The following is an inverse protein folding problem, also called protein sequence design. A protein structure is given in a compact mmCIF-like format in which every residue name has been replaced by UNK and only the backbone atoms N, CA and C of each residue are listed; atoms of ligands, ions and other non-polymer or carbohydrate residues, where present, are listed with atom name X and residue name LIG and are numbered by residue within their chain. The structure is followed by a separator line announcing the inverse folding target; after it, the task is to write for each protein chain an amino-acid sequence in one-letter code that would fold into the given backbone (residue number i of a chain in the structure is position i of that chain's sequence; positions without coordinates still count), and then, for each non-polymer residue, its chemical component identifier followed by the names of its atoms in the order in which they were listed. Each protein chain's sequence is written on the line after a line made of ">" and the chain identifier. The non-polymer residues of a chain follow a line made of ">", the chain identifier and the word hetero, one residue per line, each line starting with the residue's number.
data_IF_700364108269
#
_entry.id   IF_700364108269
#
_cell.length_a   1.000
_cell.length_b   1.000
_cell.length_c   1.000
_cell.angle_alpha   90.00
_cell.angle_beta   90.00
_cell.angle_gamma   90.00
#
_symmetry.space_group_name_H-M   'P 1'
#
loop_
_entity.id
_entity.type
_entity.pdbx_description
1 polymer ?
#
# COMPACT_ATOMS: atom_id res chain seq x y z
N UNK A 1 2.51 16.61 16.53
CA UNK A 1 3.99 15.81 15.40
C UNK A 1 2.90 15.56 14.10
N UNK A 2 3.81 15.60 12.53
CA UNK A 2 2.96 15.49 11.63
C UNK A 2 3.40 13.85 10.69
N UNK A 3 2.18 13.25 11.22
CA UNK A 3 2.24 12.18 11.25
C UNK A 3 2.31 11.20 9.45
N UNK A 4 3.37 10.90 9.17
CA UNK A 4 3.29 10.04 7.64
C UNK A 4 2.62 8.31 7.77
N UNK A 5 2.09 7.98 7.20
CA UNK A 5 1.51 6.60 7.70
C UNK A 5 1.94 6.18 5.74
N UNK A 6 2.84 5.15 5.88
CA UNK A 6 2.78 4.45 4.37
C UNK A 6 2.01 3.08 4.49
N UNK A 7 1.77 2.48 3.78
CA UNK A 7 0.87 1.10 3.57
C UNK A 7 0.72 0.26 2.62
N UNK A 8 2.11 -0.88 2.65
CA UNK A 8 2.08 -1.42 1.51
C UNK A 8 1.43 -3.07 2.14
N UNK A 9 0.59 -3.77 1.32
CA UNK A 9 -0.21 -5.12 1.73
C UNK A 9 -0.58 -5.70 0.35
N UNK A 10 -0.68 -7.28 1.11
CA UNK A 10 -1.29 -7.95 0.39
C UNK A 10 -2.37 -7.84 -0.54
N UNK A 11 -2.34 -8.33 -1.75
CA UNK A 11 -3.87 -8.26 -2.46
C UNK A 11 -4.99 -9.08 -1.73
N UNK A 12 -5.89 -8.45 -1.86
CA UNK A 12 -7.39 -9.20 -1.10
C UNK A 12 -7.79 -9.14 0.29
N UNK A 13 -6.35 -7.78 1.23
CA UNK A 13 -6.72 -7.76 2.43
C UNK A 13 -7.47 -6.90 3.10
N UNK A 14 -8.39 -6.04 1.68
CA UNK A 14 -9.07 -4.73 2.11
C UNK A 14 -8.38 -3.53 3.21
N UNK A 15 -7.10 -3.33 2.78
CA UNK A 15 -6.50 -2.62 3.51
C UNK A 15 -6.65 -0.82 2.75
N UNK A 16 -7.12 -0.40 1.75
CA UNK A 16 -7.60 0.30 1.72
C UNK A 16 -9.26 0.74 2.25
N UNK A 17 -10.00 -0.11 3.11
CA UNK A 17 -11.01 0.25 3.59
C UNK A 17 -10.40 0.92 4.95
N UNK A 18 -9.22 0.21 6.00
CA UNK A 18 -8.56 0.38 6.63
C UNK A 18 -7.84 1.72 7.16
N UNK A 19 -7.39 2.05 5.40
CA UNK A 19 -6.79 3.33 5.49
C UNK A 19 -7.67 4.64 5.88
N UNK A 20 -9.09 4.12 4.49
CA UNK A 20 -9.72 5.50 4.75
C UNK A 20 -10.92 5.37 6.37
N UNK A 21 -10.78 4.83 7.15
CA UNK A 21 -11.08 4.48 8.52
C UNK A 21 -9.35 5.23 9.40
N UNK A 22 -8.53 5.31 8.78
CA UNK A 22 -7.81 5.95 9.75
C UNK A 22 -7.38 7.53 9.16
N UNK A 23 -8.09 7.34 8.04
CA UNK A 23 -8.18 8.69 7.06
C UNK A 23 -9.32 9.46 8.08
N UNK A 24 -10.66 8.88 8.56
CA UNK A 24 -11.45 9.58 8.69
C UNK A 24 -11.01 10.01 10.34
N UNK A 25 -10.60 9.00 11.34
CA UNK A 25 -9.92 9.10 12.31
C UNK A 25 -8.83 9.90 13.19
N UNK A 26 -8.07 10.18 12.08
CA UNK A 26 -7.23 11.32 12.02
C UNK A 26 -7.07 12.58 11.36
N UNK A 27 -8.27 12.79 10.56
CA UNK A 27 -8.32 13.74 9.73
C UNK A 27 -7.15 13.81 8.90
N UNK A 28 -6.75 12.87 7.82
CA UNK A 28 -5.63 12.96 7.59
C UNK A 28 -5.69 12.80 5.45
N UNK A 29 -5.30 12.98 4.44
CA UNK A 29 -5.65 12.83 3.68
C UNK A 29 -5.02 10.79 3.24
N UNK A 30 -5.82 10.15 2.52
CA UNK A 30 -5.35 9.35 1.39
C UNK A 30 -4.40 8.91 0.24
N UNK A 31 -3.50 9.08 0.16
CA UNK A 31 -2.86 9.51 -1.29
C UNK A 31 -3.01 7.68 -1.94
N UNK A 32 -3.41 7.10 -2.80
CA UNK A 32 -2.86 5.79 -3.93
C UNK A 32 -2.54 6.49 -4.74
N UNK A 33 -2.28 5.14 -5.41
CA UNK A 33 -1.47 5.09 -7.06
C UNK A 33 -2.06 6.17 -8.28
N UNK A 34 -3.69 6.04 -8.17
CA UNK A 34 -4.36 7.13 -8.63
C UNK A 34 -4.21 8.08 -8.95
N UNK A 35 -4.21 8.57 -7.51
CA UNK A 35 -4.12 9.70 -7.07
C UNK A 35 -2.75 10.54 -7.86
N UNK A 36 -1.57 9.79 -7.41
CA UNK A 36 -0.19 10.23 -7.76
C UNK A 36 0.22 10.00 -9.29
N UNK A 37 -0.33 9.38 -9.73
CA UNK A 37 -0.24 9.10 -11.35
C UNK A 37 -1.47 10.29 -12.32
N UNK A 38 -2.15 10.86 -11.42
CA UNK A 38 -3.19 12.09 -11.94
C UNK A 38 -2.21 12.89 -11.65
N UNK A 39 -1.51 13.42 -10.32
CA UNK A 39 -0.31 14.53 -10.21
C UNK A 39 0.96 14.19 -11.07
N UNK A 40 1.11 13.20 -11.73
CA UNK A 40 2.26 13.02 -12.71
C UNK A 40 1.61 13.62 -14.21
N UNK A 41 0.61 13.05 -14.14
CA UNK A 41 0.37 13.28 -15.69
C UNK A 41 -0.48 14.95 -15.89
N UNK A 42 -0.59 15.60 -15.10
CA UNK A 42 -0.83 17.26 -14.63
C UNK A 42 0.43 17.81 -14.65
N UNK A 43 1.77 17.14 -14.72
CA UNK A 43 3.01 17.56 -14.73
C UNK A 43 3.29 18.10 -13.78
N UNK A 44 2.34 18.48 -12.51
CA UNK A 44 3.02 19.22 -11.20
C UNK A 44 4.10 18.61 -10.41
N UNK A 45 4.66 17.27 -10.72
CA UNK A 45 5.62 16.39 -10.33
C UNK A 45 6.28 15.86 -11.43
N UNK A 46 7.37 15.89 -11.28
CA UNK A 46 8.51 14.94 -12.51
C UNK A 46 8.74 13.41 -11.95
N UNK A 47 8.43 12.85 -10.70
CA UNK A 47 8.29 11.92 -10.69
C UNK A 47 7.60 11.32 -9.54
N UNK A 48 7.34 10.39 -9.23
CA UNK A 48 6.58 9.36 -8.17
C UNK A 48 7.30 9.67 -7.06
N UNK A 49 8.60 10.02 -7.35
CA UNK A 49 9.45 10.26 -5.91
C UNK A 49 9.52 11.76 -4.91
N UNK A 50 9.30 12.19 -6.11
CA UNK A 50 9.05 13.60 -6.07
C UNK A 50 7.53 13.71 -5.20
N UNK A 51 6.52 13.17 -5.96
CA UNK A 51 5.12 13.69 -4.98
C UNK A 51 5.07 13.04 -4.22
N UNK A 52 5.79 11.65 -3.77
CA UNK A 52 5.67 11.89 -2.42
C UNK A 52 6.27 12.48 -1.59
N UNK A 53 7.37 12.49 -1.83
CA UNK A 53 8.29 13.43 -0.60
C UNK A 53 7.26 14.66 -0.40
N UNK A 54 7.08 15.37 -1.64
CA UNK A 54 6.05 16.53 -1.44
C UNK A 54 5.00 16.14 -0.47
N UNK A 55 4.24 15.39 -1.69
CA UNK A 55 2.77 14.88 0.09
C UNK A 55 3.02 14.85 0.78
N UNK A 56 4.43 13.94 1.66
CA UNK A 56 4.39 14.09 3.11
C UNK A 56 5.24 15.02 3.64
N UNK A 57 5.15 15.90 2.97
CA UNK A 57 5.26 17.04 3.97
C UNK A 57 4.18 17.49 5.05
N UNK A 58 2.76 16.79 5.10
CA UNK A 58 2.35 16.87 5.55
C UNK A 58 1.74 15.72 6.46
N UNK A 59 0.50 15.79 6.77
CA UNK A 59 0.18 14.62 7.79
C UNK A 59 -1.16 13.79 6.27
N UNK A 60 -0.86 12.45 6.17
CA UNK A 60 -1.39 11.52 5.28
C UNK A 60 -0.76 10.10 5.52
N UNK A 61 -1.52 9.41 4.47
CA UNK A 61 -1.31 8.15 4.77
C UNK A 61 -1.39 7.87 2.82
N UNK A 62 -0.45 7.10 2.98
CA UNK A 62 0.10 6.51 1.42
C UNK A 62 0.32 4.76 0.85
N UNK A 63 -0.68 4.39 -0.05
CA UNK A 63 -0.91 3.29 -0.32
C UNK A 63 -0.08 2.85 -1.04
N UNK A 64 1.23 1.86 -1.16
CA UNK A 64 1.95 1.67 -1.90
C UNK A 64 3.24 2.41 -2.55
N UNK A 65 3.27 2.14 -3.52
CA UNK A 65 4.06 3.06 -4.14
C UNK A 65 5.58 3.50 -4.09
N UNK A 66 6.21 1.95 -3.31
CA UNK A 66 7.53 2.33 -2.17
C UNK A 66 7.77 3.12 -1.69
N UNK A 67 6.39 3.80 -1.01
CA UNK A 67 6.80 5.17 0.29
C UNK A 67 7.56 4.78 0.99
N UNK A 68 7.68 3.30 1.77
CA UNK A 68 8.38 3.42 2.98
C UNK A 68 9.85 2.96 2.34
N UNK A 69 10.34 2.92 1.24
CA UNK A 69 12.04 3.03 1.12
C UNK A 69 12.24 4.17 0.53
N UNK A 70 11.42 5.30 -0.14
CA UNK A 70 11.58 6.41 -0.44
C UNK A 70 11.84 7.81 0.94
N UNK A 71 10.81 7.52 2.17
CA UNK A 71 10.82 8.07 2.81
C UNK A 71 11.44 7.89 3.67
N UNK A 72 12.17 6.56 3.78
CA UNK A 72 13.64 5.81 4.60
C UNK A 72 14.36 6.99 5.43
N UNK A 73 14.73 7.67 5.42
CA UNK A 73 15.15 8.57 6.17
C UNK A 73 14.28 9.98 7.08
N UNK A 74 13.14 9.98 6.79
CA UNK A 74 12.19 10.51 7.90
C UNK A 74 11.85 9.97 8.57
N UNK A 75 11.90 10.91 9.67
CA UNK A 75 11.83 10.03 11.38
C UNK A 75 10.28 10.03 12.08
N UNK A 76 9.45 10.96 11.15
CA UNK A 76 7.77 11.27 11.52
C UNK A 76 7.07 10.01 10.69
N UNK A 77 7.62 8.72 10.11
CA UNK A 77 6.93 7.87 8.94
C UNK A 77 6.58 6.59 9.19
N UNK A 78 5.15 5.96 9.86
CA UNK A 78 5.12 4.73 10.48
C UNK A 78 4.99 3.94 9.14
N UNK A 79 5.71 2.66 9.01
CA UNK A 79 5.40 2.19 7.69
C UNK A 79 4.74 0.96 7.92
N UNK A 80 3.43 0.69 7.51
CA UNK A 80 2.35 -1.07 7.69
C UNK A 80 2.90 -1.92 7.07
N UNK A 81 2.81 -2.80 7.07
CA UNK A 81 2.67 -4.08 5.95
C UNK A 81 1.71 -4.79 6.64
N UNK A 82 0.27 -4.58 5.36
CA UNK A 82 -0.88 -5.71 6.03
C UNK A 82 -0.84 -6.89 5.06
N UNK A 83 -1.14 -8.04 5.94
CA UNK A 83 -1.40 -9.20 5.18
C UNK A 83 -2.08 -9.98 5.76
N UNK A 84 -2.90 -11.11 5.34
CA UNK A 84 -4.10 -12.11 5.97
C UNK A 84 -3.78 -13.19 5.12
N UNK A 85 -4.49 -14.23 5.75
CA UNK A 85 -4.09 -15.43 5.02
C UNK A 85 -4.75 -15.61 4.00
N UNK A 86 -4.20 -16.23 3.19
CA UNK A 86 -4.56 -16.43 1.44
C UNK A 86 -5.58 -16.78 1.06
N UNK A 87 -5.93 -17.67 1.91
CA UNK A 87 -7.55 -18.05 1.60
C UNK A 87 -8.56 -17.51 2.03
N UNK A 88 -8.19 -16.19 3.27
CA UNK A 88 -9.03 -15.52 3.22
C UNK A 88 -9.43 -14.28 1.93
N UNK A 89 -8.06 -13.98 1.90
CA UNK A 89 -7.86 -12.99 0.78
C UNK A 89 -8.89 -13.65 -0.52
N UNK A 90 -8.54 -14.50 -1.42
CA UNK A 90 -9.55 -15.45 -2.39
C UNK A 90 -10.47 -15.21 -1.84
N UNK A 91 -11.18 -15.49 -1.02
CA UNK A 91 -12.47 -15.36 -0.60
C UNK A 91 -13.21 -13.92 -0.81
N UNK A 92 -12.39 -13.23 -0.34
CA UNK A 92 -12.72 -11.63 -0.22
C UNK A 92 -12.78 -11.35 -1.74
N UNK A 93 -11.83 -11.63 -2.57
CA UNK A 93 -11.51 -11.79 -3.89
C UNK A 93 -13.04 -12.31 -4.94
N UNK A 94 -13.00 -13.24 -4.42
CA UNK A 94 -14.60 -14.31 -5.00
C UNK A 94 -15.80 -13.04 -5.36
N UNK A 95 -15.55 -12.86 -3.42
CA UNK A 95 -17.24 -11.39 -3.50
C UNK A 95 -16.91 -10.48 -4.13
N UNK A 96 -16.11 -9.65 -4.06
CA UNK A 96 -15.96 -8.01 -4.52
C UNK A 96 -15.95 -8.39 -5.78
N UNK A 97 -15.02 -9.04 -6.40
CA UNK A 97 -15.18 -9.39 -8.17
C UNK A 97 -15.94 -10.12 -8.50
N UNK A 98 -16.95 -10.98 -8.17
CA UNK A 98 -17.51 -11.98 -8.64
C UNK A 98 -16.91 -13.13 -9.50
N UNK A 99 -15.82 -13.66 -8.63
CA UNK A 99 -14.76 -14.76 -9.32
C UNK A 99 -15.35 -16.00 -8.68
N UNK A 100 -14.68 -16.93 -9.67
CA UNK A 100 -14.52 -18.03 -8.93
C UNK A 100 -13.22 -18.37 -8.23
N UNK A 101 -13.15 -19.76 -7.59
CA UNK A 101 -12.17 -19.79 -6.43
C UNK A 101 -10.84 -19.59 -7.61
N UNK A 102 -11.17 -20.68 -8.41
CA UNK A 102 -9.47 -20.74 -9.28
C UNK A 102 -9.00 -19.02 -10.19
N UNK A 103 -10.07 -18.28 -10.41
CA UNK A 103 -9.69 -17.21 -10.70
C UNK A 103 -9.10 -16.71 -10.26
N UNK A 104 -10.30 -16.58 -8.78
CA UNK A 104 -9.49 -14.98 -7.33
C UNK A 104 -7.95 -15.54 -7.10
N UNK A 105 -7.41 -16.75 -6.93
CA UNK A 105 -6.65 -17.46 -6.37
C UNK A 105 -5.33 -16.90 -7.70
N UNK A 106 -5.57 -17.35 -9.17
CA UNK A 106 -5.10 -16.39 -9.74
C UNK A 106 -4.58 -15.03 -10.01
N UNK A 107 -5.54 -14.26 -9.38
CA UNK A 107 -5.34 -12.46 -9.09
C UNK A 107 -4.64 -12.51 -8.20
N UNK A 108 -5.08 -12.90 -6.97
CA UNK A 108 -4.27 -12.83 -5.90
C UNK A 108 -2.52 -13.08 -6.15
N UNK A 109 -2.61 -14.40 -6.44
CA UNK A 109 -1.08 -14.62 -6.48
C UNK A 109 -0.25 -13.71 -7.29
N UNK A 110 -0.74 -13.21 -8.75
CA UNK A 110 -0.37 -12.35 -9.95
C UNK A 110 0.10 -10.77 -9.63
N UNK A 111 -1.04 -10.53 -8.89
CA UNK A 111 -1.06 -9.23 -8.22
C UNK A 111 -0.08 -9.36 -7.42
N UNK A 112 0.24 -10.17 -6.01
CA UNK A 112 1.29 -10.16 -5.35
C UNK A 112 2.91 -10.53 -5.64
N UNK A 113 2.57 -11.05 -6.90
CA UNK A 113 4.07 -11.01 -7.90
C UNK A 113 4.59 -9.95 -8.29
N UNK A 114 3.12 -9.21 -8.68
CA UNK A 114 2.97 -8.03 -9.43
C UNK A 114 4.29 -6.86 -8.38
N UNK A 115 3.32 -6.63 -7.28
CA UNK A 115 3.81 -5.50 -6.07
C UNK A 115 4.74 -6.14 -5.57
N UNK A 116 5.70 -7.16 -5.74
CA UNK A 116 6.75 -7.98 -4.98
C UNK A 116 7.87 -7.76 -6.36
N UNK A 117 7.64 -7.50 -7.61
CA UNK A 117 8.48 -7.33 -8.52
C UNK A 117 8.69 -6.09 -8.55
N UNK A 118 7.68 -5.51 -8.81
CA UNK A 118 7.92 -3.66 -8.71
C UNK A 118 8.66 -2.88 -7.33
N UNK A 119 8.73 -3.85 -6.09
CA UNK A 119 9.19 -3.24 -5.58
C UNK A 119 10.74 -3.74 -5.17
N UNK A 120 11.28 -4.19 -5.24
CA UNK A 120 12.21 -4.89 -6.04
C UNK A 120 12.98 -3.65 -6.93
N UNK A 121 12.26 -4.14 -7.87
CA UNK A 121 12.98 -3.42 -8.88
C UNK A 121 13.37 -2.00 -8.82
N UNK A 122 12.58 -1.49 -7.48
CA UNK A 122 12.77 -0.36 -7.34
C UNK A 122 13.59 0.24 -6.33
N UNK A 123 13.56 -0.67 -5.15
CA UNK A 123 14.43 -0.31 -4.02
C UNK A 123 15.48 -1.64 -4.47
N UNK A 124 15.54 -2.50 -4.79
CA UNK A 124 16.48 -3.69 -4.35
C UNK A 124 15.82 -4.48 -2.92
N UNK A 125 15.03 -4.06 -2.56
CA UNK A 125 14.71 -4.98 -1.67
C UNK A 125 13.43 -6.34 -1.59
N UNK A 126 13.20 -6.80 -0.35
CA UNK A 126 12.03 -7.59 -0.67
C UNK A 126 11.25 -7.53 -0.07
N UNK A 127 9.94 -7.34 -0.86
CA UNK A 127 8.65 -6.62 0.13
C UNK A 127 8.50 -7.50 1.03
N UNK A 128 7.62 -6.36 1.85
CA UNK A 128 7.39 -7.14 3.43
C UNK A 128 8.54 -7.72 3.97
N UNK A 129 9.55 -7.03 4.58
CA UNK A 129 11.21 -7.39 5.20
C UNK A 129 10.31 -7.20 6.28
N UNK A 130 10.32 -7.79 7.38
CA UNK A 130 10.22 -7.95 9.13
C UNK A 130 10.87 -6.24 9.24
N UNK A 131 12.04 -6.01 9.04
CA UNK A 131 12.93 -5.10 9.83
C UNK A 131 12.31 -3.63 9.09
N UNK A 132 11.77 -4.08 7.73
CA UNK A 132 11.54 -2.05 7.19
C UNK A 132 10.03 -1.90 8.11
N UNK A 133 9.16 -2.94 8.19
CA UNK A 133 7.74 -2.80 8.37
C UNK A 133 7.63 -3.05 9.80
N UNK A 134 6.32 -2.35 9.97
CA UNK A 134 5.42 -2.61 11.41
C UNK A 134 4.33 -3.59 10.75
N UNK A 135 4.39 -4.87 10.79
CA UNK A 135 4.02 -6.36 10.09
C UNK A 135 2.34 -6.04 11.02
N UNK A 136 0.70 -6.10 10.16
CA UNK A 136 -0.43 -6.26 10.85
C UNK A 136 -1.12 -7.43 9.84
N UNK A 137 -1.37 -8.96 10.43
CA UNK A 137 -1.71 -9.84 10.15
C UNK A 137 -2.90 -9.79 10.32
N UNK A 138 -4.09 -9.30 9.78
CA UNK A 138 -6.01 -9.84 10.08
C UNK A 138 -5.83 -11.28 10.36
N UNK A 139 -6.82 -11.53 11.37
CA UNK A 139 -7.31 -12.76 11.07
C UNK A 139 -8.85 -13.34 10.60
N UNK A 140 -8.05 -14.84 10.79
CA UNK A 140 -9.22 -15.28 9.84
C UNK A 140 -10.48 -14.94 10.37
N UNK A 141 -11.49 -14.65 9.19
CA UNK A 141 -12.52 -14.30 10.16
C UNK A 141 -13.55 -15.51 9.48
#
# INVERSE_FOLDING_TARGET
>A
MKLVITMSRRFGTGASIIAEELSKRLDIPVYDKAYIEEKLSDHKYESEAEAIRKLAESPCIILGRCASDILKDRMNVLNIYVSAAKEDRIQRIMKKENLDHDAAKEKVEHTDEERAAYYYEHTGKTWGDAVSYTHLTLPTI
#
